data_IF_669983523383
#
_entry.id   IF_669983523383
#
_cell.length_a   1.000
_cell.length_b   1.000
_cell.length_c   1.000
_cell.angle_alpha   90.00
_cell.angle_beta   90.00
_cell.angle_gamma   90.00
#
_symmetry.space_group_name_H-M   'P 1'
#
loop_
_entity.id
_entity.type
_entity.pdbx_description
1 polymer ?
#
# COMPACT_ATOMS: atom_id res chain seq x y z
N UNK A 1 -16.66 -8.05 -4.89
CA UNK A 1 -16.69 -7.37 -3.46
C UNK A 1 -16.50 -5.70 -4.02
N UNK A 2 -17.55 -4.85 -4.35
CA UNK A 2 -17.09 -3.51 -4.48
C UNK A 2 -16.43 -2.51 -3.39
N UNK A 3 -15.68 -2.34 -3.14
CA UNK A 3 -15.50 -1.46 -1.47
C UNK A 3 -15.70 0.30 -2.28
N UNK A 4 -16.73 0.28 -1.36
CA UNK A 4 -17.08 1.70 -1.46
C UNK A 4 -16.49 2.14 -0.72
N UNK A 5 -15.64 3.14 -0.61
CA UNK A 5 -14.96 3.93 0.05
C UNK A 5 -16.02 4.98 0.68
N UNK A 6 -16.50 4.65 1.91
CA UNK A 6 -17.37 5.80 2.40
C UNK A 6 -16.27 7.08 2.86
N UNK A 7 -16.99 8.16 2.54
CA UNK A 7 -16.47 9.53 2.49
C UNK A 7 -16.39 9.93 4.22
N UNK A 8 -15.60 9.43 5.13
CA UNK A 8 -14.92 10.03 6.13
C UNK A 8 -13.70 9.69 6.08
N UNK A 9 -12.86 10.52 6.80
CA UNK A 9 -11.09 11.21 6.61
C UNK A 9 -10.16 9.99 7.21
N UNK A 10 -10.55 8.39 7.71
CA UNK A 10 -10.07 7.83 8.28
C UNK A 10 -9.27 6.53 7.19
N UNK A 11 -7.78 6.28 8.28
CA UNK A 11 -6.94 4.91 6.96
C UNK A 11 -7.98 3.93 6.85
N UNK A 12 -7.77 3.27 5.19
CA UNK A 12 -8.48 2.41 5.12
C UNK A 12 -8.85 0.95 5.47
N UNK A 13 -10.17 0.70 5.96
CA UNK A 13 -10.35 -0.92 6.49
C UNK A 13 -9.11 -2.13 6.13
N UNK A 14 -8.33 -1.74 4.94
CA UNK A 14 -7.26 -2.82 4.35
C UNK A 14 -6.14 -2.29 5.08
N UNK A 15 -5.54 -1.42 5.59
CA UNK A 15 -4.38 -0.91 6.78
C UNK A 15 -4.77 -1.62 7.81
N UNK A 16 -5.74 -1.66 8.50
CA UNK A 16 -6.39 -2.43 9.73
C UNK A 16 -6.02 -4.41 9.28
N UNK A 17 -6.46 -4.88 7.75
CA UNK A 17 -6.04 -5.81 7.63
C UNK A 17 -4.77 -6.20 7.30
N UNK A 18 -4.15 -5.34 7.19
CA UNK A 18 -2.55 -5.50 6.47
C UNK A 18 -1.88 -5.57 8.45
N UNK A 19 -2.17 -4.64 9.11
CA UNK A 19 -1.63 -4.61 10.56
C UNK A 19 -1.72 -5.82 11.40
N UNK A 20 -2.49 -6.82 11.12
CA UNK A 20 -3.09 -8.06 11.53
C UNK A 20 -2.39 -9.06 10.74
N UNK A 21 -2.15 -8.63 9.86
CA UNK A 21 -1.92 -10.07 8.74
C UNK A 21 -1.03 -11.24 9.81
N UNK A 22 -1.25 -12.53 10.27
CA UNK A 22 -0.50 -13.76 10.63
C UNK A 22 0.71 -14.25 9.57
N UNK A 23 0.94 -13.80 8.51
CA UNK A 23 0.87 -14.87 7.56
C UNK A 23 1.85 -13.20 6.86
N UNK A 24 2.88 -14.35 5.90
CA UNK A 24 3.66 -13.94 4.66
C UNK A 24 2.70 -13.64 3.39
N UNK A 25 1.80 -14.96 3.06
CA UNK A 25 1.03 -14.56 2.68
C UNK A 25 0.10 -13.48 2.39
N UNK A 26 -0.40 -13.09 3.94
CA UNK A 26 -1.46 -11.96 3.91
C UNK A 26 -0.64 -10.88 3.52
N UNK A 27 0.86 -10.52 3.62
CA UNK A 27 1.10 -9.45 3.26
C UNK A 27 2.08 -9.51 1.53
N UNK A 28 1.88 -10.75 1.28
CA UNK A 28 1.99 -10.83 -0.43
C UNK A 28 1.02 -10.42 -0.74
N UNK A 29 -0.28 -10.79 -0.38
CA UNK A 29 -1.94 -10.45 -0.82
C UNK A 29 -1.61 -9.03 -1.09
N UNK A 30 -1.75 -8.25 0.11
CA UNK A 30 -1.74 -7.10 0.03
C UNK A 30 -0.39 -6.08 -0.82
N UNK A 31 0.68 -6.70 -0.75
CA UNK A 31 1.68 -6.26 -1.61
C UNK A 31 0.99 -5.92 -3.19
N UNK A 32 0.68 -6.96 -3.71
CA UNK A 32 0.18 -7.35 -5.07
C UNK A 32 -1.15 -6.15 -5.03
N UNK A 33 -1.66 -6.12 -4.01
CA UNK A 33 -3.10 -5.11 -4.02
C UNK A 33 -2.19 -3.42 -4.52
N UNK A 34 -1.82 -3.44 -3.20
CA UNK A 34 -0.91 -1.94 -3.60
C UNK A 34 0.17 -1.67 -4.44
N UNK A 35 0.62 -2.52 -5.03
CA UNK A 35 1.54 -2.69 -6.48
C UNK A 35 0.66 -2.04 -7.39
N UNK A 36 -0.73 -3.33 -7.43
CA UNK A 36 -1.36 -2.55 -8.59
C UNK A 36 -1.94 -1.10 -8.87
N UNK A 37 -2.72 -0.67 -7.18
CA UNK A 37 -3.24 0.41 -7.53
C UNK A 37 -1.77 1.56 -7.24
N UNK A 38 -0.52 1.29 -7.08
CA UNK A 38 0.39 2.11 -7.42
C UNK A 38 0.74 2.68 -8.71
N UNK A 39 0.65 0.98 -9.81
CA UNK A 39 0.86 1.49 -11.41
C UNK A 39 -0.91 2.28 -12.03
N UNK A 40 -1.73 2.26 -11.11
CA UNK A 40 -3.11 2.98 -11.56
C UNK A 40 -2.47 4.75 -11.03
N UNK A 41 -2.19 4.60 -10.47
CA UNK A 41 -1.99 6.24 -9.61
C UNK A 41 -0.88 6.76 -10.71
N UNK A 42 0.09 6.14 -10.52
CA UNK A 42 1.03 6.76 -11.94
C UNK A 42 0.67 6.63 -13.18
N UNK A 43 -0.26 6.48 -13.59
CA UNK A 43 -0.97 6.47 -15.08
C UNK A 43 -2.09 7.15 -14.73
N UNK A 44 -2.46 7.92 -13.69
CA UNK A 44 -3.52 8.80 -13.29
C UNK A 44 -3.27 10.15 -13.00
N UNK A 45 -2.01 10.49 -12.24
CA UNK A 45 -1.11 11.33 -12.21
C UNK A 45 -0.51 12.12 -12.86
N UNK A 46 -0.68 12.43 -14.12
CA UNK A 46 -0.09 13.29 -15.15
C UNK A 46 1.09 14.47 -14.53
N UNK A 47 0.48 15.33 -13.70
CA UNK A 47 1.26 16.35 -12.90
C UNK A 47 2.14 16.09 -11.89
N UNK A 48 2.22 14.96 -11.85
CA UNK A 48 2.96 14.33 -10.86
C UNK A 48 3.07 14.79 -9.07
N UNK A 49 1.44 14.95 -8.86
CA UNK A 49 1.08 15.56 -7.75
C UNK A 49 1.33 14.51 -6.86
N UNK A 50 1.77 13.08 -6.63
CA UNK A 50 2.21 12.34 -5.79
C UNK A 50 3.81 11.61 -6.01
N UNK A 51 4.28 12.05 -6.67
CA UNK A 51 5.60 11.91 -7.11
C UNK A 51 6.56 11.50 -5.92
N UNK A 52 6.63 12.46 -4.75
CA UNK A 52 7.50 12.19 -3.02
C UNK A 52 6.72 11.31 -2.50
N UNK A 53 5.90 10.55 -2.44
CA UNK A 53 5.13 9.51 -2.12
C UNK A 53 4.90 8.06 -3.28
N UNK A 54 4.99 8.45 -4.55
CA UNK A 54 5.80 7.12 -5.25
C UNK A 54 7.24 6.90 -4.99
N UNK A 55 8.00 7.91 -4.81
CA UNK A 55 9.43 7.39 -4.44
C UNK A 55 9.67 6.50 -3.06
N UNK A 56 8.65 7.28 -2.55
CA UNK A 56 8.63 6.47 -1.27
C UNK A 56 8.50 5.02 -1.01
N UNK A 57 7.56 4.73 -1.35
CA UNK A 57 6.52 3.44 -2.40
C UNK A 57 7.69 2.96 -2.86
N UNK A 58 8.58 3.03 -4.18
CA UNK A 58 9.48 2.06 -4.83
C UNK A 58 10.56 2.35 -4.00
N UNK A 59 11.19 2.84 -2.87
CA UNK A 59 11.91 2.27 -1.64
C UNK A 59 11.83 1.24 -0.46
N UNK A 60 10.28 1.21 -0.50
CA UNK A 60 9.45 0.19 0.35
C UNK A 60 9.04 -1.18 -0.32
N UNK A 61 9.15 -0.96 -1.97
CA UNK A 61 8.74 -1.74 -2.86
C UNK A 61 10.05 -2.95 -2.78
N UNK A 62 11.37 -2.18 -2.79
CA UNK A 62 12.17 -2.91 -3.28
C UNK A 62 12.67 -4.23 -1.93
N UNK A 63 12.51 -3.05 -0.66
CA UNK A 63 12.73 -3.98 1.19
C UNK A 63 11.21 -4.80 1.07
N UNK A 64 9.87 -4.55 0.55
CA UNK A 64 9.38 -5.70 0.84
C UNK A 64 9.15 -6.69 -0.12
N UNK A 65 9.87 -6.74 -1.48
CA UNK A 65 10.48 -8.21 -1.89
C UNK A 65 11.48 -8.61 -1.49
N UNK A 66 12.46 -8.35 -1.02
CA UNK A 66 13.38 -8.94 -0.03
C UNK A 66 12.97 -9.13 0.95
N UNK A 67 11.94 -8.86 1.58
CA UNK A 67 11.24 -9.54 2.82
C UNK A 67 10.21 -11.07 2.30
N UNK A 68 9.47 -10.85 1.37
CA UNK A 68 8.99 -11.78 0.83
C UNK A 68 9.83 -13.05 -0.06
N UNK A 69 10.77 -12.61 -0.74
CA UNK A 69 11.58 -13.61 -0.98
C UNK A 69 12.58 -14.37 0.10
N UNK A 70 12.91 -13.78 1.28
CA UNK A 70 13.73 -14.24 2.49
C UNK A 70 13.51 -15.57 2.91
N UNK A 71 11.79 -15.73 2.96
CA UNK A 71 10.60 -16.14 4.01
C UNK A 71 10.56 -18.15 3.71
N UNK A 72 11.16 -18.83 4.56
CA UNK A 72 11.09 -19.87 4.89
C UNK A 72 9.40 -20.16 5.35
N UNK A 73 8.18 -19.69 5.44
CA UNK A 73 7.37 -20.15 6.23
C UNK A 73 7.30 -19.42 7.49
N UNK A 74 8.21 -18.78 7.98
CA UNK A 74 8.44 -17.58 9.25
C UNK A 74 6.70 -16.70 9.50
N UNK A 75 6.26 -16.59 10.61
CA UNK A 75 5.43 -15.46 10.83
C UNK A 75 6.08 -14.09 10.55
N UNK A 76 5.78 -12.85 10.17
CA UNK A 76 6.22 -11.50 9.71
C UNK A 76 6.22 -11.21 11.47
N UNK A 77 7.66 -10.68 11.12
CA UNK A 77 7.53 -9.31 12.34
C UNK A 77 6.43 -8.31 12.29
N UNK A 78 6.54 -7.67 13.42
CA UNK A 78 5.77 -6.16 13.33
C UNK A 78 7.19 -4.84 12.51
N UNK A 79 7.92 -5.63 12.74
CA UNK A 79 8.98 -4.59 11.39
C UNK A 79 8.46 -4.94 10.02
N UNK A 80 8.08 -5.97 9.77
CA UNK A 80 7.49 -6.69 8.42
C UNK A 80 5.88 -6.03 8.17
N UNK A 81 5.29 -6.58 9.01
CA UNK A 81 3.89 -5.60 8.95
C UNK A 81 3.51 -4.33 8.95
N UNK A 82 4.71 -3.17 9.53
CA UNK A 82 4.84 -2.15 9.80
C UNK A 82 5.45 -1.61 8.13
N UNK A 83 6.16 -2.69 7.78
CA UNK A 83 6.62 -1.81 6.10
C UNK A 83 5.26 -1.71 5.27
N UNK A 84 5.06 -2.93 4.89
CA UNK A 84 3.22 -3.42 4.37
C UNK A 84 2.04 -2.01 4.95
N UNK A 85 2.04 -1.81 5.90
CA UNK A 85 1.45 -0.81 6.53
C UNK A 85 1.23 0.24 5.64
N UNK A 86 2.72 1.17 6.04
CA UNK A 86 3.29 2.41 5.25
C UNK A 86 3.06 2.18 3.99
N UNK A 87 3.33 1.09 3.18
CA UNK A 87 3.11 0.97 2.11
C UNK A 87 1.31 1.36 1.92
N UNK A 88 0.66 1.12 2.33
CA UNK A 88 -1.17 1.45 2.44
C UNK A 88 -1.44 2.45 2.83
N UNK A 89 -0.44 3.07 3.41
CA UNK A 89 -0.96 4.36 4.22
C UNK A 89 -0.58 5.83 3.13
N UNK A 90 0.47 4.93 2.16
CA UNK A 90 1.01 6.03 0.70
C UNK A 90 0.49 5.72 -0.14
N UNK A 91 -0.10 4.59 -0.61
CA UNK A 91 -1.72 4.19 -1.55
C UNK A 91 -2.48 5.28 -1.00
N UNK A 92 -3.09 5.23 -0.11
CA UNK A 92 -4.20 6.10 0.39
C UNK A 92 -4.32 7.77 0.36
N UNK A 93 -2.71 8.07 0.39
CA UNK A 93 -2.20 9.68 0.63
C UNK A 93 -2.45 9.50 -0.77
N UNK A 94 -2.27 9.12 -1.71
CA UNK A 94 -2.06 9.35 -3.31
C UNK A 94 -3.49 9.32 -3.88
N UNK A 95 -4.32 8.47 -3.22
CA UNK A 95 -5.66 8.44 -4.05
C UNK A 95 -6.26 9.49 -3.39
N UNK A 96 -6.33 10.09 -2.21
CA UNK A 96 -7.19 10.92 -1.78
C UNK A 96 -6.16 12.36 -2.63
N UNK A 97 -5.08 12.25 -2.32
CA UNK A 97 -4.68 13.24 -3.34
C UNK A 97 -5.30 13.51 -4.91
N UNK A 98 -5.08 12.70 -5.48
CA UNK A 98 -5.80 12.58 -7.31
C UNK A 98 -6.70 13.30 -7.20
N UNK A 99 -7.78 12.18 -6.00
CA UNK A 99 -8.74 12.64 -6.06
C UNK A 99 -9.40 13.94 -5.92
N UNK A 100 -8.68 14.99 -4.72
CA UNK A 100 -8.93 16.27 -4.29
C UNK A 100 -9.05 17.46 -5.69
N UNK A 101 -7.97 16.97 -6.89
CA UNK A 101 -7.83 17.48 -8.16
C UNK A 101 -8.45 17.31 -9.09
N UNK A 102 -9.38 16.31 -8.95
CA UNK A 102 -10.40 15.73 -10.10
C UNK A 102 -11.82 16.63 -9.63
N UNK A 103 -11.75 17.61 -9.60
CA UNK A 103 -13.20 18.50 -8.92
C UNK A 103 -12.97 19.56 -9.34
#
# INVERSE_FOLDING_TARGET
MTIKSDKKNGLSDFLLQVTQAGTFRDLESAYKIVSKDFEDIKMRDSKGRTKTFMQRYQELSEIADEILNRTNGTIPSAQDVAIFGEMVVLRDVCLRRIDSFSK
#
